data_IF_481086524413
#
_entry.id   IF_481086524413
#
_cell.length_a   1.000
_cell.length_b   1.000
_cell.length_c   1.000
_cell.angle_alpha   90.00
_cell.angle_beta   90.00
_cell.angle_gamma   90.00
#
_symmetry.space_group_name_H-M   'P 1'
#
loop_
_entity.id
_entity.type
_entity.pdbx_description
1 polymer ?
#
# COMPACT_ATOMS: atom_id res chain seq x y z
N UNK A 1 9.34 -15.49 -8.08
CA UNK A 1 8.10 -15.79 -6.88
C UNK A 1 8.59 -16.57 -5.59
N UNK A 2 8.01 -16.72 -5.01
CA UNK A 2 8.74 -16.74 -2.96
C UNK A 2 7.55 -17.42 -2.54
N UNK A 3 7.59 -18.53 -1.97
CA UNK A 3 6.67 -19.80 -1.63
C UNK A 3 7.04 -19.59 -0.21
N UNK A 4 5.92 -19.04 0.31
CA UNK A 4 5.73 -19.03 2.07
C UNK A 4 5.11 -20.36 2.43
N UNK A 5 5.97 -21.14 3.82
CA UNK A 5 5.71 -21.91 4.39
C UNK A 5 4.58 -22.39 4.51
N UNK A 6 3.75 -23.37 4.22
CA UNK A 6 2.49 -23.84 4.93
C UNK A 6 0.90 -22.31 4.37
N UNK A 7 1.52 -22.05 3.83
CA UNK A 7 0.65 -20.36 3.27
C UNK A 7 0.04 -20.40 1.69
N UNK A 8 1.58 -20.12 0.76
CA UNK A 8 1.35 -20.51 -0.63
C UNK A 8 2.22 -19.48 -1.20
N UNK A 9 2.05 -19.54 -2.54
CA UNK A 9 3.34 -18.86 -3.42
C UNK A 9 2.69 -17.52 -4.08
N UNK A 10 3.72 -15.88 -3.92
CA UNK A 10 3.46 -14.67 -4.37
C UNK A 10 4.81 -14.81 -5.19
N UNK A 11 4.13 -13.29 -5.53
CA UNK A 11 5.11 -12.67 -6.57
C UNK A 11 5.86 -11.65 -5.82
N UNK A 12 6.92 -11.39 -5.80
CA UNK A 12 8.02 -10.68 -4.87
C UNK A 12 8.62 -9.78 -5.62
N UNK A 13 9.14 -8.56 -5.41
CA UNK A 13 10.13 -7.69 -6.06
C UNK A 13 10.66 -7.44 -5.00
N UNK A 14 11.85 -7.43 -4.33
CA UNK A 14 13.11 -7.62 -3.47
C UNK A 14 14.05 -6.50 -3.98
N UNK A 15 14.18 -5.34 -3.27
CA UNK A 15 15.57 -4.34 -4.33
C UNK A 15 15.60 -3.15 -3.00
N UNK A 16 16.80 -2.43 -3.46
CA UNK A 16 17.44 -1.32 -2.13
C UNK A 16 18.23 -2.16 -1.82
N UNK A 17 19.28 -1.23 -0.86
CA UNK A 17 20.25 -1.43 0.00
C UNK A 17 19.55 -2.22 1.24
N UNK A 18 20.28 -3.22 1.82
CA UNK A 18 20.10 -4.26 3.22
C UNK A 18 20.64 -3.70 4.43
N UNK A 19 21.60 -2.47 4.30
CA UNK A 19 21.90 -1.89 6.10
C UNK A 19 20.92 -0.55 6.31
N UNK A 20 20.15 -0.52 5.92
CA UNK A 20 19.19 0.41 6.08
C UNK A 20 17.79 -0.91 6.53
N UNK A 21 16.60 0.52 6.95
CA UNK A 21 15.52 -0.17 7.47
C UNK A 21 14.32 -1.33 5.80
N UNK A 22 14.00 -1.65 6.08
CA UNK A 22 13.21 -2.49 5.13
C UNK A 22 11.50 -2.25 5.50
N UNK A 23 11.24 -1.48 4.00
CA UNK A 23 10.16 -1.12 4.03
C UNK A 23 9.31 -2.67 2.68
N UNK A 24 8.17 -2.90 3.54
CA UNK A 24 7.11 -3.82 3.00
C UNK A 24 6.06 -3.03 2.46
N UNK A 25 5.76 -3.03 1.32
CA UNK A 25 4.57 -2.70 0.61
C UNK A 25 3.51 -2.93 0.23
N UNK A 26 2.51 -2.73 0.68
CA UNK A 26 1.19 -3.21 0.74
C UNK A 26 0.55 -2.44 -0.49
N UNK A 27 -0.11 -3.36 -1.27
CA UNK A 27 -1.17 -2.89 -2.34
C UNK A 27 -2.51 -2.01 -1.98
N UNK A 28 -3.18 -1.66 -2.70
CA UNK A 28 -4.80 -1.10 -3.08
C UNK A 28 -5.52 -2.32 -3.71
N UNK A 29 -6.69 -2.49 -3.15
CA UNK A 29 -7.27 -3.11 -3.25
C UNK A 29 -8.01 -3.78 -5.46
N UNK A 30 -7.49 -4.55 -5.53
CA UNK A 30 -7.99 -4.57 -7.34
C UNK A 30 -6.76 -4.59 -7.79
N UNK A 31 -5.99 -4.04 -7.43
CA UNK A 31 -4.26 -3.63 -8.01
C UNK A 31 -3.25 -4.95 -8.02
N UNK A 32 -1.73 -4.82 -8.07
CA UNK A 32 -1.12 -5.42 -7.93
C UNK A 32 0.33 -4.50 -6.89
N UNK A 33 1.29 -5.28 -6.62
CA UNK A 33 2.15 -4.62 -5.51
C UNK A 33 2.34 -3.72 -6.39
N UNK A 34 3.44 -4.26 -7.53
CA UNK A 34 3.84 -3.18 -8.79
C UNK A 34 2.85 -2.26 -9.34
N UNK A 35 1.47 -2.39 -9.39
CA UNK A 35 0.86 -1.27 -9.81
C UNK A 35 0.57 -0.15 -8.65
N UNK A 36 0.92 -0.48 -7.85
CA UNK A 36 0.87 0.95 -6.66
C UNK A 36 2.17 1.19 -6.73
N UNK A 37 3.07 0.85 -6.54
CA UNK A 37 4.11 1.18 -5.92
C UNK A 37 5.19 1.58 -7.47
N UNK A 38 5.46 0.95 -8.18
CA UNK A 38 6.18 1.30 -9.22
C UNK A 38 6.67 2.71 -9.28
N UNK A 39 5.69 4.12 -9.54
CA UNK A 39 6.33 5.56 -9.24
C UNK A 39 7.31 5.56 -8.29
N UNK A 40 6.60 5.15 -7.17
CA UNK A 40 7.75 5.34 -5.79
C UNK A 40 9.11 4.45 -5.93
N UNK A 41 9.14 3.26 -6.31
CA UNK A 41 9.71 2.34 -5.74
C UNK A 41 11.90 2.24 -5.71
N UNK A 42 12.06 3.99 -7.06
CA UNK A 42 13.18 4.22 -6.52
C UNK A 42 13.48 5.51 -5.50
N UNK A 43 12.71 6.38 -5.52
CA UNK A 43 12.68 6.98 -4.21
C UNK A 43 12.78 6.79 -3.04
N UNK A 44 12.25 5.38 -2.94
CA UNK A 44 12.59 4.55 -1.85
C UNK A 44 13.41 3.90 -1.61
N UNK A 45 14.08 3.40 -2.21
CA UNK A 45 15.50 2.64 -2.32
C UNK A 45 16.02 3.47 -1.68
N UNK A 46 16.55 5.18 -1.94
CA UNK A 46 17.37 6.02 -1.43
C UNK A 46 17.05 5.79 0.37
N UNK A 47 16.20 5.22 0.85
CA UNK A 47 16.14 4.70 2.47
C UNK A 47 16.48 3.72 2.76
N UNK A 48 16.58 2.58 1.86
CA UNK A 48 16.90 1.02 2.31
C UNK A 48 15.93 0.43 1.74
N UNK A 49 15.94 -1.12 2.33
CA UNK A 49 15.57 -2.36 1.30
C UNK A 49 13.88 -2.01 0.97
N UNK A 50 13.63 -2.41 -0.18
CA UNK A 50 11.98 -2.03 -0.47
C UNK A 50 11.34 -4.04 -0.87
N UNK A 51 10.46 -4.47 -0.37
CA UNK A 51 9.98 -5.20 -0.30
C UNK A 51 8.20 -5.00 -0.96
N UNK A 52 8.32 -5.49 -2.37
CA UNK A 52 7.03 -5.86 -2.79
C UNK A 52 6.20 -7.00 -3.26
N UNK A 53 5.00 -7.02 -3.10
CA UNK A 53 4.60 -8.60 -3.33
C UNK A 53 3.16 -8.12 -3.45
N UNK A 54 2.14 -9.20 -4.16
CA UNK A 54 1.29 -9.30 -4.11
C UNK A 54 0.19 -9.68 -3.32
N UNK A 55 -0.65 -9.39 -2.68
CA UNK A 55 -1.12 -9.48 -1.68
C UNK A 55 -2.09 -11.09 -1.98
N UNK A 56 -2.92 -11.95 -0.92
CA UNK A 56 -3.16 -12.86 -1.61
C UNK A 56 -4.40 -12.24 -1.86
N UNK A 57 -5.27 -13.02 -2.92
CA UNK A 57 -5.96 -13.15 -4.14
C UNK A 57 -6.50 -11.98 -5.18
N UNK A 58 -4.53 -11.35 -5.07
CA UNK A 58 -4.68 -10.43 -6.00
C UNK A 58 -3.44 -11.14 -6.82
N UNK A 59 -3.28 -10.12 -7.70
CA UNK A 59 -2.65 -10.81 -9.17
C UNK A 59 -2.07 -12.07 -9.00
N UNK A 60 -0.80 -12.04 -8.92
CA UNK A 60 -0.04 -13.12 -8.87
C UNK A 60 0.42 -13.53 -7.10
N UNK A 61 -0.43 -12.92 -6.19
CA UNK A 61 -0.39 -13.54 -4.88
C UNK A 61 -0.79 -15.19 -4.54
N UNK A 62 -1.15 -15.58 -3.49
CA UNK A 62 -1.64 -16.61 -2.68
C UNK A 62 -2.71 -16.42 -3.21
N UNK A 63 -3.17 -17.91 -3.99
CA UNK A 63 -4.36 -17.86 -4.29
C UNK A 63 -5.01 -18.78 -3.11
N UNK A 64 -6.49 -18.12 -2.77
CA UNK A 64 -7.17 -18.53 -1.85
C UNK A 64 -9.11 -17.86 -1.98
N UNK A 65 -9.76 -19.24 -1.50
CA UNK A 65 -11.30 -19.15 -1.64
C UNK A 65 -11.63 -18.46 -0.66
N UNK A 66 -11.34 -17.83 0.47
CA UNK A 66 -11.28 -17.41 1.60
C UNK A 66 -10.12 -15.94 1.62
N UNK A 67 -10.83 -14.98 1.46
CA UNK A 67 -10.04 -13.53 2.09
C UNK A 67 -10.56 -13.02 3.42
N UNK A 68 -9.36 -13.15 4.11
CA UNK A 68 -9.71 -12.25 5.40
C UNK A 68 -7.77 -11.27 5.56
N UNK A 69 -8.19 -10.29 6.41
CA UNK A 69 -6.71 -9.21 6.43
C UNK A 69 -6.31 -9.53 7.53
N UNK A 70 -6.98 -10.52 8.33
CA UNK A 70 -5.77 -11.12 9.04
C UNK A 70 -4.30 -12.01 8.54
N UNK A 71 -5.27 -12.93 7.58
CA UNK A 71 -4.09 -13.63 6.79
C UNK A 71 -3.27 -12.73 5.71
N UNK A 72 -4.00 -11.67 5.73
CA UNK A 72 -3.00 -11.18 4.47
C UNK A 72 -1.99 -10.34 5.95
N UNK A 73 -2.03 -9.98 6.72
CA UNK A 73 -1.10 -9.93 8.21
C UNK A 73 0.17 -10.70 8.48
N UNK A 74 -0.37 -11.79 8.58
CA UNK A 74 0.13 -12.97 8.81
C UNK A 74 1.30 -13.06 7.21
N UNK A 75 0.58 -12.99 6.19
CA UNK A 75 1.39 -13.49 5.30
C UNK A 75 2.68 -12.45 5.40
N UNK A 76 2.15 -11.04 5.76
CA UNK A 76 3.71 -10.47 5.63
C UNK A 76 4.66 -10.71 6.42
N UNK A 77 4.18 -11.28 7.80
CA UNK A 77 4.90 -12.01 8.67
C UNK A 77 5.59 -12.83 8.19
N UNK A 78 5.37 -13.90 7.51
CA UNK A 78 5.94 -15.10 7.41
C UNK A 78 6.44 -15.03 5.63
N UNK A 79 6.60 -13.57 4.74
CA UNK A 79 7.43 -13.29 3.78
C UNK A 79 8.45 -12.80 4.63
N UNK A 80 8.20 -12.06 5.59
CA UNK A 80 9.56 -11.45 6.08
C UNK A 80 10.58 -12.54 6.28
N UNK A 81 9.93 -13.50 7.38
CA UNK A 81 10.70 -14.53 7.96
C UNK A 81 11.64 -15.48 6.47
N UNK A 82 10.95 -15.54 5.51
CA UNK A 82 11.21 -16.67 4.31
C UNK A 82 12.57 -15.71 3.80
N UNK A 83 12.33 -13.83 3.72
CA UNK A 83 13.79 -12.93 3.42
C UNK A 83 14.59 -13.29 4.60
N UNK A 84 14.83 -13.48 5.76
CA UNK A 84 15.24 -12.86 6.65
C UNK A 84 15.31 -11.64 6.96
N UNK A 85 14.16 -11.04 7.13
CA UNK A 85 13.56 -9.77 7.65
C UNK A 85 12.99 -9.75 9.15
N UNK A 86 14.17 -9.48 10.33
CA UNK A 86 13.63 -9.60 11.71
C UNK A 86 12.86 -8.26 11.62
N UNK A 87 12.66 -7.01 11.31
CA UNK A 87 12.44 -6.19 11.17
C UNK A 87 11.73 -5.23 10.00
N UNK A 88 10.77 -4.78 9.91
CA UNK A 88 10.23 -3.98 9.04
C UNK A 88 9.38 -2.61 9.19
N UNK A 89 9.24 -1.88 8.49
CA UNK A 89 7.61 -0.66 8.30
C UNK A 89 7.13 -0.94 7.49
N UNK A 90 5.88 -1.70 7.32
CA UNK A 90 4.82 -1.73 6.69
C UNK A 90 4.39 -0.59 5.80
N UNK A 91 4.18 -0.32 4.92
CA UNK A 91 3.91 1.25 4.07
C UNK A 91 2.88 0.24 3.56
N UNK A 92 1.58 1.00 3.53
CA UNK A 92 -0.20 0.73 3.22
C UNK A 92 -0.96 1.33 2.46
N UNK A 93 -0.84 1.30 1.45
CA UNK A 93 -2.08 2.24 0.61
C UNK A 93 -3.57 1.47 0.53
N UNK A 94 -4.40 2.44 1.11
CA UNK A 94 -6.12 2.00 0.51
C UNK A 94 -5.99 0.43 1.71
N UNK A 95 -6.66 -0.43 1.11
CA UNK A 95 -6.81 -2.10 1.58
C UNK A 95 -4.82 -1.91 2.03
N UNK A 96 -4.38 -1.93 1.72
CA UNK A 96 -2.77 -2.34 2.51
C UNK A 96 -2.22 -1.19 3.55
N UNK A 97 -3.09 0.01 3.65
CA UNK A 97 -2.98 0.16 5.07
C UNK A 97 -3.79 -0.14 6.01
N UNK A 98 -4.95 -1.09 5.70
CA UNK A 98 -5.63 -1.45 6.55
C UNK A 98 -4.59 -2.77 7.12
N UNK A 99 -4.19 -3.35 6.38
CA UNK A 99 -3.14 -4.80 6.38
C UNK A 99 -2.10 -4.13 7.33
N UNK A 100 -1.83 -3.00 6.82
CA UNK A 100 -0.63 -2.57 7.58
C UNK A 100 -0.70 -2.15 9.18
N UNK A 101 -2.28 -1.73 9.58
CA UNK A 101 -3.20 -1.78 10.88
C UNK A 101 -2.79 -3.25 11.24
N UNK A 102 -3.18 -4.10 10.75
CA UNK A 102 -3.41 -5.45 11.37
C UNK A 102 -2.06 -6.14 11.29
N UNK A 103 -0.65 -5.78 10.67
CA UNK A 103 0.56 -6.11 10.80
C UNK A 103 0.84 -5.28 12.26
N UNK A 104 0.86 -4.46 12.29
CA UNK A 104 1.08 -3.70 13.84
C UNK A 104 0.33 -4.60 14.79
N UNK A 105 -0.50 -4.63 14.91
CA UNK A 105 -1.76 -5.18 15.92
C UNK A 105 -1.01 -7.09 16.07
N UNK A 106 -0.78 -7.49 15.47
CA UNK A 106 -0.49 -8.93 15.28
C UNK A 106 0.57 -9.63 15.59
N UNK A 107 2.04 -8.68 14.77
CA UNK A 107 3.07 -8.93 14.74
C UNK A 107 3.81 -7.66 15.54
N UNK A 108 3.54 -7.11 16.50
CA UNK A 108 4.14 -5.63 16.95
C UNK A 108 5.36 -5.44 17.16
N UNK A 109 6.22 -6.83 17.79
CA UNK A 109 7.47 -6.76 17.85
C UNK A 109 8.79 -7.03 16.16
N UNK A 110 8.03 -7.12 15.32
CA UNK A 110 8.17 -7.10 13.60
C UNK A 110 8.04 -5.39 13.14
N UNK A 111 7.58 -4.59 14.12
CA UNK A 111 7.19 -3.31 13.20
C UNK A 111 7.73 -2.42 13.79
N UNK A 112 8.91 -1.81 12.99
CA UNK A 112 9.43 -0.43 13.72
C UNK A 112 8.99 0.50 13.14
N UNK A 113 8.00 1.02 12.23
CA UNK A 113 7.68 2.00 12.33
C UNK A 113 6.39 1.56 11.28
N UNK A 114 5.53 2.83 10.63
CA UNK A 114 4.13 2.45 10.23
C UNK A 114 3.99 3.98 9.04
N UNK A 115 3.77 3.58 7.81
CA UNK A 115 2.86 4.43 7.01
C UNK A 115 2.22 4.39 6.05
N UNK A 116 0.95 5.30 6.47
CA UNK A 116 -0.36 4.80 6.33
C UNK A 116 -1.04 5.61 5.36
N UNK A 117 -0.99 4.81 3.54
CA UNK A 117 -1.73 6.10 2.78
C UNK A 117 -3.08 6.16 2.69
N UNK A 118 -3.87 6.85 2.20
CA UNK A 118 -5.14 6.43 2.03
C UNK A 118 -5.96 6.13 2.72
N UNK A 119 -5.83 6.06 4.04
CA UNK A 119 -6.26 5.31 5.38
C UNK A 119 -7.52 5.76 6.21
N UNK A 120 -8.05 4.31 6.61
CA UNK A 120 -9.24 4.96 7.40
C UNK A 120 -9.10 3.78 8.84
N UNK A 121 -9.62 4.08 9.81
CA UNK A 121 -9.94 3.31 11.01
C UNK A 121 -11.01 2.24 10.78
N UNK A 122 -12.42 2.66 10.11
CA UNK A 122 -13.08 1.68 9.66
C UNK A 122 -14.13 2.20 8.86
N UNK A 123 -14.34 1.44 8.19
CA UNK A 123 -15.30 1.37 6.95
C UNK A 123 -16.48 0.67 7.46
N UNK A 124 -17.32 2.27 7.35
CA UNK A 124 -19.17 2.11 7.37
C UNK A 124 -19.74 1.38 6.03
N UNK A 125 -20.67 1.14 6.06
CA UNK A 125 -21.60 0.82 5.27
C UNK A 125 -22.24 1.94 4.43
N UNK A 126 -22.59 3.13 5.01
CA UNK A 126 -22.65 4.15 4.09
C UNK A 126 -21.21 4.91 3.24
N UNK A 127 -20.03 4.22 3.71
CA UNK A 127 -18.97 4.34 2.95
C UNK A 127 -18.49 3.40 1.81
N UNK A 128 -19.17 2.22 1.88
CA UNK A 128 -18.58 1.11 0.85
C UNK A 128 -19.24 1.84 -0.39
N UNK A 129 -20.36 2.20 -0.62
CA UNK A 129 -21.27 2.90 -1.61
C UNK A 129 -20.17 3.76 -2.61
N UNK A 130 -19.76 4.59 -1.80
CA UNK A 130 -18.84 5.53 -2.02
C UNK A 130 -17.64 5.01 -2.28
N UNK A 131 -16.74 3.94 -1.80
CA UNK A 131 -15.62 2.99 -1.96
C UNK A 131 -15.67 2.48 -3.09
N UNK A 132 -17.03 1.92 -3.36
CA UNK A 132 -17.00 0.97 -4.62
C UNK A 132 -17.45 2.05 -5.80
N UNK A 133 -17.88 2.84 -6.10
CA UNK A 133 -18.20 4.11 -6.72
C UNK A 133 -16.75 4.83 -7.20
N UNK A 134 -16.07 4.79 -5.84
CA UNK A 134 -15.02 6.11 -5.89
C UNK A 134 -14.02 4.89 -6.83
N UNK A 135 -13.99 3.10 -6.53
CA UNK A 135 -12.37 2.60 -7.02
C UNK A 135 -13.56 2.26 -8.79
N UNK A 136 -14.89 2.12 -8.88
CA UNK A 136 -15.11 1.83 -9.90
C UNK A 136 -14.96 3.33 -10.72
N UNK A 137 -15.34 4.18 -10.59
CA UNK A 137 -14.93 5.83 -11.08
C UNK A 137 -13.80 5.71 -11.60
N UNK A 138 -12.73 5.47 -10.49
CA UNK A 138 -10.82 5.45 -10.63
C UNK A 138 -10.66 4.34 -12.06
N UNK A 139 -11.24 3.21 -12.25
CA UNK A 139 -11.19 2.34 -12.94
C UNK A 139 -11.89 2.66 -14.48
N UNK A 140 -12.88 3.65 -13.93
CA UNK A 140 -13.24 4.17 -15.22
C UNK A 140 -12.48 5.42 -16.20
N UNK A 141 -11.96 6.09 -14.84
CA UNK A 141 -10.76 6.79 -14.96
C UNK A 141 -9.71 6.82 -15.98
N UNK A 142 -9.36 5.60 -15.22
CA UNK A 142 -7.90 4.82 -16.11
C UNK A 142 -8.42 3.99 -17.64
N UNK A 143 -9.61 3.85 -17.70
CA UNK A 143 -10.11 2.98 -19.15
C UNK A 143 -10.23 4.64 -19.84
N UNK A 144 -10.73 5.71 -19.40
CA UNK A 144 -10.51 6.70 -20.39
C UNK A 144 -9.26 7.22 -20.70
N UNK A 145 -9.21 7.48 -22.21
CA UNK A 145 -7.76 8.22 -22.63
C UNK A 145 -7.74 9.50 -22.06
N UNK A 146 -6.38 10.28 -21.57
CA UNK A 146 -6.99 11.36 -20.67
C UNK A 146 -6.76 12.35 -22.12
N UNK A 147 -7.35 13.20 -22.07
CA UNK A 147 -7.70 14.67 -22.49
C UNK A 147 -6.99 15.62 -22.79
N UNK A 148 -5.67 14.81 -23.43
CA UNK A 148 -4.98 15.58 -23.71
C UNK A 148 -5.02 15.54 -25.68
N UNK A 149 -5.22 16.76 -25.43
CA UNK A 149 -5.05 17.14 -27.43
C UNK A 149 -3.63 16.56 -27.62
N UNK A 150 -3.99 15.10 -28.54
CA UNK A 150 -2.54 14.62 -29.19
C UNK A 150 -2.05 15.60 -30.33
N UNK A 151 -0.98 16.17 -30.14
CA UNK A 151 -0.33 16.43 -31.17
C UNK A 151 0.25 15.63 -32.39
N UNK A 152 -0.61 15.82 -33.63
CA UNK A 152 -0.45 15.10 -34.64
C UNK A 152 0.97 14.58 -35.16
N UNK A 153 2.03 15.48 -34.86
CA UNK A 153 3.12 15.71 -34.96
C UNK A 153 4.43 14.14 -33.98
N UNK A 154 3.70 14.19 -32.98
CA UNK A 154 4.11 12.97 -32.15
C UNK A 154 3.89 11.88 -32.29
N UNK A 155 3.12 10.91 -33.05
CA UNK A 155 2.85 9.75 -33.64
C UNK A 155 3.90 8.62 -33.72
N UNK A 156 4.84 8.46 -32.69
CA UNK A 156 5.71 7.51 -31.99
C UNK A 156 4.93 6.90 -31.51
N UNK A 157 4.63 5.30 -31.76
CA UNK A 157 4.08 4.51 -30.51
C UNK A 157 4.10 4.18 -29.35
N UNK A 158 3.37 5.45 -29.00
CA UNK A 158 3.59 5.92 -27.68
C UNK A 158 3.78 5.03 -26.46
N UNK A 159 4.67 5.49 -25.33
CA UNK A 159 5.00 4.40 -24.69
C UNK A 159 3.62 4.54 -23.38
N UNK A 160 2.60 5.93 -23.39
CA UNK A 160 1.05 5.55 -22.52
C UNK A 160 0.78 4.33 -23.04
N UNK A 161 0.79 3.60 -24.61
CA UNK A 161 -0.08 2.94 -24.97
C UNK A 161 0.48 1.54 -24.14
N UNK A 162 1.12 1.47 -24.40
CA UNK A 162 1.94 -0.10 -23.69
C UNK A 162 1.87 0.19 -22.03
N UNK A 163 2.15 1.60 -21.68
CA UNK A 163 2.04 1.33 -19.87
C UNK A 163 0.55 1.23 -19.73
N UNK A 164 -0.65 1.66 -20.35
CA UNK A 164 -2.06 1.41 -20.58
C UNK A 164 -2.24 -0.06 -20.71
N UNK A 165 -2.01 -1.00 -21.53
CA UNK A 165 -1.70 -2.39 -21.97
C UNK A 165 -1.45 -2.88 -20.75
N UNK A 166 -0.21 -2.40 -20.03
CA UNK A 166 0.09 -2.97 -18.70
C UNK A 166 -0.50 -2.88 -17.52
N UNK A 167 -1.45 -1.85 -17.23
CA UNK A 167 -2.02 -1.32 -16.17
C UNK A 167 -3.80 -2.06 -16.40
N UNK A 168 -3.92 -1.94 -17.74
CA UNK A 168 -4.91 -3.28 -17.69
C UNK A 168 -4.96 -4.13 -17.61
N UNK A 169 -3.67 -5.19 -17.83
CA UNK A 169 -3.22 -6.46 -17.31
C UNK A 169 -3.43 -6.44 -16.14
N UNK A 170 -2.57 -5.38 -14.98
CA UNK A 170 -2.38 -5.91 -13.91
C UNK A 170 -3.77 -5.79 -13.09
N UNK A 171 -4.93 -5.19 -13.36
CA UNK A 171 -6.23 -4.60 -13.16
C UNK A 171 -6.65 -6.55 -13.43
N UNK A 172 -6.72 -7.11 -14.43
CA UNK A 172 -7.56 -8.02 -15.35
C UNK A 172 -6.83 -9.25 -14.50
N UNK A 173 -5.30 -9.07 -13.41
CA UNK A 173 -4.76 -10.43 -12.96
C UNK A 173 -5.88 -10.82 -12.00
N UNK A 174 -6.35 -9.72 -11.59
CA UNK A 174 -6.83 -10.13 -10.12
C UNK A 174 -9.15 -10.17 -10.79
N UNK A 175 -9.18 -11.30 -9.71
CA UNK A 175 -10.58 -11.91 -10.11
C UNK A 175 -11.61 -11.22 -9.65
N UNK A 176 -12.66 -11.03 -10.10
CA UNK A 176 -13.92 -10.31 -9.21
C UNK A 176 -14.32 -11.05 -8.34
N UNK A 177 -14.38 -12.20 -7.88
CA UNK A 177 -14.96 -12.78 -7.32
C UNK A 177 -13.40 -12.70 -5.79
N UNK A 178 -12.41 -12.89 -6.03
CA UNK A 178 -11.42 -12.37 -5.63
C UNK A 178 -11.52 -10.87 -4.61
N UNK A 179 -11.79 -9.58 -5.64
CA UNK A 179 -12.19 -8.05 -5.39
C UNK A 179 -13.35 -8.25 -4.51
N UNK A 180 -14.83 -8.79 -4.82
CA UNK A 180 -15.82 -8.79 -3.92
C UNK A 180 -15.85 -9.94 -2.09
N UNK A 181 -14.80 -10.72 -2.32
CA UNK A 181 -14.28 -10.90 -1.34
C UNK A 181 -13.60 -10.30 -0.10
N UNK A 182 -12.46 -9.51 -1.04
CA UNK A 182 -11.62 -8.43 -0.64
C UNK A 182 -12.80 -7.16 0.03
N UNK A 183 -13.38 -6.83 -0.87
CA UNK A 183 -14.32 -5.92 -0.32
C UNK A 183 -15.31 -5.99 0.89
N UNK A 184 -15.59 -7.37 0.98
CA UNK A 184 -16.40 -7.90 2.17
C UNK A 184 -15.82 -7.77 3.55
N UNK A 185 -14.50 -7.87 3.27
CA UNK A 185 -13.78 -7.56 4.71
C UNK A 185 -13.23 -6.35 4.79
N UNK A 186 -13.00 -5.37 4.00
CA UNK A 186 -12.49 -4.08 4.21
C UNK A 186 -13.93 -3.42 4.72
N UNK A 187 -14.99 -3.52 4.76
CA UNK A 187 -16.16 -2.79 5.41
C UNK A 187 -16.22 -3.51 6.75
N UNK A 188 -15.82 -4.74 7.23
CA UNK A 188 -16.11 -5.22 8.36
C UNK A 188 -15.21 -4.76 9.04
N UNK A 189 -13.82 -4.06 8.48
CA UNK A 189 -12.69 -3.75 9.00
C UNK A 189 -13.02 -2.39 10.24
N UNK A 190 -12.60 -2.64 11.61
CA UNK A 190 -12.36 -1.72 12.85
C UNK A 190 -11.35 -1.75 13.27
N UNK A 191 -10.76 -0.71 13.56
CA UNK A 191 -9.70 -0.27 14.27
C UNK A 191 -9.60 0.63 15.46
N UNK A 192 -10.80 1.16 15.56
CA UNK A 192 -11.17 2.65 16.11
C UNK A 192 -11.10 2.26 17.20
N UNK A 193 -11.11 1.09 18.29
CA UNK A 193 -11.31 0.92 19.71
C UNK A 193 -9.70 0.26 19.92
N UNK A 194 -8.60 0.44 19.05
CA UNK A 194 -7.32 0.04 19.57
C UNK A 194 -6.22 0.57 19.06
N UNK A 195 -6.31 1.59 17.66
CA UNK A 195 -5.35 2.00 17.38
C UNK A 195 -4.64 3.24 17.73
N UNK A 196 -5.20 4.06 18.76
CA UNK A 196 -4.37 4.81 19.49
C UNK A 196 -3.48 3.40 20.45
N UNK A 197 -3.40 2.84 20.88
CA UNK A 197 -2.36 1.74 20.90
C UNK A 197 -1.10 1.93 20.16
N UNK A 198 -1.00 1.97 18.82
CA UNK A 198 0.06 1.82 18.09
C UNK A 198 0.87 3.05 18.82
N UNK A 199 2.25 2.39 18.97
CA UNK A 199 3.69 2.55 19.66
C UNK A 199 4.81 3.44 19.05
N UNK A 200 4.65 2.31 17.83
CA UNK A 200 5.68 3.05 16.84
C UNK A 200 5.79 4.94 16.12
N UNK A 201 6.89 5.11 15.65
CA UNK A 201 6.86 5.76 14.36
C UNK A 201 6.01 6.31 13.22
N UNK A 202 4.76 6.61 13.39
CA UNK A 202 3.91 6.63 12.05
C UNK A 202 3.66 7.89 11.65
N UNK A 203 3.14 7.73 10.31
CA UNK A 203 2.76 8.79 9.12
C UNK A 203 1.82 8.79 8.71
N UNK A 204 0.85 9.16 8.61
CA UNK A 204 -0.63 9.62 7.70
C UNK A 204 -0.45 10.27 6.66
N UNK A 205 -0.55 9.73 5.56
CA UNK A 205 -0.53 10.10 4.32
C UNK A 205 -1.80 10.58 3.59
N UNK A 206 -2.43 12.05 3.91
CA UNK A 206 -4.06 11.93 3.84
C UNK A 206 -4.17 13.23 2.51
N UNK A 207 -5.20 11.77 1.18
CA UNK A 207 -5.21 12.28 0.28
C UNK A 207 -6.45 13.23 0.25
N UNK A 208 -6.17 14.83 -0.09
CA UNK A 208 -7.25 15.84 0.43
C UNK A 208 -8.33 15.74 -0.64
N UNK A 209 -8.25 15.09 -1.85
CA UNK A 209 -9.53 15.24 -2.70
C UNK A 209 -9.87 13.69 -2.82
N UNK A 210 -10.03 12.84 -1.83
CA UNK A 210 -10.33 11.89 -1.54
C UNK A 210 -11.61 11.34 -0.94
N UNK A 211 -12.55 10.32 -1.90
CA UNK A 211 -13.96 10.69 -2.07
C UNK A 211 -14.21 9.38 -1.45
N UNK A 212 -13.35 8.11 -1.85
CA UNK A 212 -13.45 6.88 -1.33
C UNK A 212 -13.60 6.80 0.71
N UNK A 213 -12.23 7.19 0.75
CA UNK A 213 -12.19 6.59 2.69
C UNK A 213 -12.65 8.13 2.92
N UNK A 214 -12.66 9.16 2.28
CA UNK A 214 -12.50 10.82 2.64
C UNK A 214 -11.81 11.37 3.91
N UNK A 215 -11.13 12.69 3.81
CA UNK A 215 -10.41 13.33 4.57
C UNK A 215 -10.74 13.00 5.25
N UNK A 216 -11.68 13.40 6.53
CA UNK A 216 -11.87 13.55 7.80
C UNK A 216 -11.46 12.46 8.45
N UNK A 217 -11.68 11.55 7.83
CA UNK A 217 -12.13 9.86 8.28
C UNK A 217 -10.11 9.77 8.58
N UNK A 218 -9.59 9.83 7.12
CA UNK A 218 -8.26 10.14 7.43
C UNK A 218 -7.21 10.93 8.44
N UNK A 219 -7.78 12.24 8.57
CA UNK A 219 -6.95 12.87 9.46
C UNK A 219 -7.35 12.67 11.06
N UNK A 220 -9.02 12.19 11.19
CA UNK A 220 -9.56 11.17 12.13
C UNK A 220 -8.22 9.74 12.98
N UNK A 221 -8.05 9.29 11.59
CA UNK A 221 -7.04 8.41 11.98
C UNK A 221 -5.89 8.97 12.37
N UNK A 222 -5.30 9.62 11.64
CA UNK A 222 -4.02 10.34 12.04
C UNK A 222 -3.80 10.88 13.45
N UNK A 223 -5.09 11.63 13.90
CA UNK A 223 -4.91 12.02 15.20
C UNK A 223 -5.63 11.11 16.28
N UNK A 224 -5.63 9.88 16.18
CA UNK A 224 -5.76 8.65 17.17
C UNK A 224 -4.92 8.01 17.44
N UNK A 225 -3.72 8.23 16.07
CA UNK A 225 -2.12 7.39 16.91
C UNK A 225 -1.37 8.44 17.11
N UNK A 226 -0.86 7.68 18.82
CA UNK A 226 -0.03 9.05 19.04
C UNK A 226 1.31 9.34 18.58
N UNK A 227 1.88 10.50 18.56
CA UNK A 227 2.95 10.77 18.23
C UNK A 227 2.84 10.73 15.91
N UNK A 228 1.58 10.45 15.52
CA UNK A 228 1.32 10.33 13.87
C UNK A 228 2.07 11.66 13.81
N UNK A 229 1.96 11.82 12.21
CA UNK A 229 2.97 12.50 11.65
C UNK A 229 1.62 12.88 10.10
N UNK A 230 1.11 13.90 10.21
CA UNK A 230 0.29 13.65 8.66
C UNK A 230 0.86 14.78 7.42
N UNK A 231 0.85 13.94 6.49
CA UNK A 231 1.30 14.44 5.33
C UNK A 231 0.55 14.55 4.21
N UNK A 232 0.07 15.53 4.03
CA UNK A 232 -1.40 16.13 3.05
C UNK A 232 -0.88 16.20 1.96
N UNK A 233 -1.24 15.33 0.89
CA UNK A 233 -1.34 14.91 -0.65
C UNK A 233 -2.48 15.89 -1.66
N UNK A 234 -2.36 16.15 -2.12
CA UNK A 234 -3.68 16.98 -3.12
C UNK A 234 -3.78 15.98 -4.57
N UNK A 235 -4.81 15.02 -3.77
CA UNK A 235 -4.66 13.42 -5.04
C UNK A 235 -5.91 13.19 -4.46
N UNK A 236 -6.77 12.31 -5.54
CA UNK A 236 -7.82 11.30 -5.33
C UNK A 236 -7.48 10.00 -4.46
N UNK A 237 -8.21 9.24 -4.28
CA UNK A 237 -8.02 7.53 -3.59
C UNK A 237 -7.60 7.26 -4.73
N UNK A 238 -7.05 7.36 -5.84
CA UNK A 238 -5.91 6.47 -6.81
C UNK A 238 -4.55 7.41 -6.81
N UNK A 239 -4.33 8.09 -5.87
CA UNK A 239 -3.44 9.27 -6.24
C UNK A 239 -1.92 8.46 -6.54
N UNK A 240 -1.81 7.26 -6.17
CA UNK A 240 -0.40 6.46 -6.49
C UNK A 240 -0.04 6.52 -8.04
N UNK A 241 -1.20 6.05 -8.99
CA UNK A 241 -1.43 6.26 -10.46
C UNK A 241 -1.47 7.35 -11.45
N UNK A 242 -2.66 8.61 -10.68
CA UNK A 242 -2.84 9.25 -11.42
C UNK A 242 -2.16 10.95 -11.38
N UNK A 243 -1.73 10.89 -9.42
CA UNK A 243 -0.89 11.92 -9.42
C UNK A 243 -0.15 11.54 -8.51
N UNK A 244 0.82 10.83 -9.31
CA UNK A 244 1.96 10.00 -8.89
C UNK A 244 3.21 10.83 -8.46
N UNK A 245 3.63 12.10 -9.08
CA UNK A 245 4.41 12.68 -8.85
C UNK A 245 4.36 13.33 -7.64
N UNK A 246 3.12 13.97 -6.96
CA UNK A 246 2.65 14.30 -5.94
C UNK A 246 2.71 13.08 -4.67
N UNK A 247 2.28 12.36 -4.95
CA UNK A 247 1.82 11.00 -3.95
C UNK A 247 3.35 10.90 -3.89
N UNK A 248 4.50 10.95 -4.71
CA UNK A 248 5.53 9.89 -4.42
C UNK A 248 6.55 10.86 -3.30
N UNK A 249 6.59 12.36 -3.72
CA UNK A 249 6.78 13.80 -3.13
C UNK A 249 6.16 13.54 -1.38
N UNK A 250 5.33 12.84 -1.34
CA UNK A 250 4.21 13.17 -0.17
C UNK A 250 4.98 11.78 0.70
N UNK A 251 4.62 10.40 -0.37
CA UNK A 251 5.43 9.69 0.63
C UNK A 251 6.73 9.41 1.02
N UNK A 252 7.82 10.33 0.06
CA UNK A 252 9.11 10.85 0.66
C UNK A 252 9.20 11.46 2.36
N UNK A 253 8.46 12.32 2.05
CA UNK A 253 8.59 12.96 3.35
C UNK A 253 7.64 11.78 4.59
N UNK A 254 6.32 11.30 4.31
CA UNK A 254 6.49 10.35 5.79
C UNK A 254 7.14 9.29 5.68
N UNK A 255 7.73 8.96 4.97
CA UNK A 255 9.01 7.94 5.00
C UNK A 255 10.28 8.70 6.10
N UNK A 256 10.70 9.88 5.93
CA UNK A 256 11.87 10.24 6.24
C UNK A 256 11.23 10.67 8.02
N UNK A 257 9.90 11.16 7.78
CA UNK A 257 9.18 11.43 9.30
C UNK A 257 9.66 10.24 10.01
N UNK A 258 9.19 9.16 9.24
CA UNK A 258 9.41 7.97 10.25
C UNK A 258 10.40 7.55 10.48
N UNK A 259 11.30 7.57 9.27
CA UNK A 259 12.93 7.20 9.51
C UNK A 259 13.37 8.07 10.88
N UNK A 260 13.55 8.89 10.39
CA UNK A 260 14.23 10.21 11.52
C UNK A 260 13.37 10.00 13.22
N UNK A 261 12.67 9.02 13.45
CA UNK A 261 12.36 8.94 14.58
C UNK A 261 12.39 7.23 14.87
N UNK A 262 13.35 6.70 13.82
CA UNK A 262 13.59 5.22 14.40
C UNK A 262 14.74 5.48 15.74
N UNK A 263 14.28 4.06 16.49
CA UNK A 263 15.52 3.85 17.71
C UNK A 263 16.67 3.90 17.38
N UNK A 264 17.79 4.81 17.45
CA UNK A 264 19.24 4.48 17.05
C UNK A 264 19.74 3.22 17.34
N UNK A 265 19.56 2.54 18.39
CA UNK A 265 19.95 1.29 18.65
C UNK A 265 19.57 0.18 17.63
N UNK A 266 18.61 0.47 16.60
CA UNK A 266 18.95 -0.52 16.00
C UNK A 266 19.72 -1.00 14.33
N UNK A 267 20.75 -1.98 14.91
CA UNK A 267 21.83 -1.72 13.74
C UNK A 267 20.90 -2.82 13.12
N UNK A 268 20.38 -2.10 11.61
CA UNK A 268 20.41 -3.32 10.67
C UNK A 268 21.95 -3.79 10.32
N UNK A 269 21.75 -5.23 10.32
CA UNK A 269 22.43 -6.17 10.51
C UNK A 269 22.92 -5.81 8.43
N UNK A 270 23.85 -5.51 8.33
CA UNK A 270 24.55 -5.68 7.17
C UNK A 270 24.90 -7.30 7.20
N UNK A 271 23.78 -7.82 5.58
CA UNK A 271 24.35 -9.10 5.32
C UNK A 271 25.71 -9.43 5.22
N UNK A 272 26.10 -9.98 6.31
CA UNK A 272 27.58 -11.20 6.11
C UNK A 272 27.34 -11.89 4.66
N UNK A 273 28.19 -11.51 3.52
CA UNK A 273 27.95 -11.77 2.17
C UNK A 273 28.10 -13.38 2.03
#
# INVERSE_FOLDING_TARGET
MVELPGRGTTYVVDSGPRDGPTFVLLHSLACTGVMTWYPALDALQDFGRVVVFDQRGHGQGIETPRFLLEDCADDVAALADVLAVDTFIPVGYSLGSLVAQLVWKRHRERVDGLVLCAATAAVNRASYERVATGLFAAMLDSLSPPARRLDPAKAVTPGWLRDHQWLLGQVRSTSPGAITRAVAEVIRFDSSTWIHEVDVPTAVMVTTRDRAFGVRRQRWLASRIPGAETVEVEAGHAGCTFASDKFVAGLVLAVESVCARLPSTRRYRAAEG
#
